data_IF_960206111159
#
_entry.id   IF_960206111159
#
_cell.length_a   1.000
_cell.length_b   1.000
_cell.length_c   1.000
_cell.angle_alpha   90.00
_cell.angle_beta   90.00
_cell.angle_gamma   90.00
#
_symmetry.space_group_name_H-M   'P 1'
#
loop_
_entity.id
_entity.type
_entity.pdbx_description
1 polymer ?
#
# COMPACT_ATOMS: atom_id res chain seq x y z
N UNK A 1 -12.87 -1.75 -13.62
CA UNK A 1 -11.59 -1.79 -13.50
C UNK A 1 -11.56 -0.33 -13.63
N UNK A 2 -11.77 0.48 -11.99
CA UNK A 2 -11.68 2.34 -11.92
C UNK A 2 -10.88 2.49 -10.44
N UNK A 3 -11.38 1.95 -9.88
CA UNK A 3 -10.57 1.72 -8.32
C UNK A 3 -9.01 2.59 -8.49
N UNK A 4 -8.04 1.95 -9.24
CA UNK A 4 -6.99 2.23 -8.94
C UNK A 4 -6.66 3.85 -10.18
N UNK A 5 -7.44 4.87 -10.07
CA UNK A 5 -7.94 5.83 -11.30
C UNK A 5 -8.09 6.77 -10.10
N UNK A 6 -8.11 6.47 -8.51
CA UNK A 6 -9.10 7.39 -7.69
C UNK A 6 -7.46 6.95 -6.55
N UNK A 7 -6.92 6.78 -6.82
CA UNK A 7 -5.64 6.73 -5.97
C UNK A 7 -5.05 8.16 -6.17
N UNK A 8 -4.74 9.32 -5.43
CA UNK A 8 -3.98 10.25 -5.58
C UNK A 8 -2.56 10.27 -5.50
N UNK A 9 -1.50 10.58 -6.27
CA UNK A 9 -0.31 10.17 -6.64
C UNK A 9 0.63 10.43 -4.95
N UNK A 10 -0.44 11.28 -4.18
CA UNK A 10 0.57 11.75 -3.14
C UNK A 10 0.33 10.56 -2.35
N UNK A 11 -0.84 10.08 -2.11
CA UNK A 11 -1.20 9.06 -1.36
C UNK A 11 -0.16 7.60 -1.52
N UNK A 12 -0.61 7.45 -2.35
CA UNK A 12 0.03 6.50 -3.39
C UNK A 12 1.81 6.64 -3.34
N UNK A 13 2.23 7.35 -3.38
CA UNK A 13 3.93 7.82 -3.34
C UNK A 13 4.20 7.95 -1.97
N UNK A 14 3.28 8.02 -0.82
CA UNK A 14 3.36 7.75 0.83
C UNK A 14 3.90 6.59 1.12
N UNK A 15 2.60 5.84 0.80
CA UNK A 15 2.80 4.36 0.64
C UNK A 15 3.70 3.38 0.17
N UNK A 16 4.00 3.74 -0.74
CA UNK A 16 5.26 3.06 -1.64
C UNK A 16 6.29 4.15 -1.04
N UNK A 17 6.98 5.26 -0.70
CA UNK A 17 8.29 5.26 0.39
C UNK A 17 8.10 5.03 1.59
N UNK A 18 7.06 4.78 2.41
CA UNK A 18 6.97 4.18 3.50
C UNK A 18 7.28 2.53 3.87
N UNK A 19 7.15 2.05 2.00
CA UNK A 19 7.50 0.41 1.96
C UNK A 19 8.89 0.15 1.85
N UNK A 20 9.71 1.81 1.33
CA UNK A 20 10.94 1.56 0.19
C UNK A 20 12.12 1.98 1.81
N UNK A 21 11.79 2.27 2.48
CA UNK A 21 12.80 3.21 3.59
C UNK A 21 13.11 1.70 4.89
N UNK A 22 12.21 1.06 5.11
CA UNK A 22 12.38 -0.02 6.09
C UNK A 22 11.54 -1.09 6.09
N UNK A 23 10.72 -1.23 5.38
CA UNK A 23 9.19 -1.84 5.27
C UNK A 23 8.48 -1.39 6.20
N UNK A 24 7.13 -1.25 5.67
CA UNK A 24 5.92 -0.79 6.25
C UNK A 24 5.45 -1.57 7.01
N UNK A 25 5.37 -2.20 8.43
CA UNK A 25 4.29 -3.06 9.48
C UNK A 25 2.96 -2.56 8.92
N UNK A 26 2.21 -3.63 9.08
CA UNK A 26 0.94 -3.59 9.14
C UNK A 26 0.17 -2.57 9.84
N UNK A 27 0.47 -1.76 11.02
CA UNK A 27 0.23 -1.16 11.80
C UNK A 27 0.24 0.84 10.76
N UNK A 28 1.85 0.92 10.55
CA UNK A 28 1.86 1.66 9.51
C UNK A 28 1.32 1.72 8.26
N UNK A 29 0.75 0.73 7.52
CA UNK A 29 0.05 0.44 6.24
C UNK A 29 -1.10 0.99 6.43
N UNK A 30 -1.53 0.76 7.84
CA UNK A 30 -3.24 0.93 8.35
C UNK A 30 -3.50 2.51 8.25
N UNK A 31 -1.97 2.84 8.99
CA UNK A 31 -2.01 4.37 9.27
C UNK A 31 -2.31 5.38 7.89
N UNK A 32 -1.24 4.91 6.94
CA UNK A 32 -0.76 5.17 5.55
C UNK A 32 -2.21 5.32 4.96
N UNK A 33 -3.22 3.79 5.06
CA UNK A 33 -4.41 3.70 4.43
C UNK A 33 -5.99 4.66 5.04
N UNK A 34 -5.66 4.58 6.23
CA UNK A 34 -6.46 5.48 7.17
C UNK A 34 -6.26 7.05 6.44
N UNK A 35 -4.92 7.58 6.50
CA UNK A 35 -4.80 8.98 6.48
C UNK A 35 -5.26 9.14 5.22
N UNK A 36 -5.10 8.76 4.48
CA UNK A 36 -4.95 8.75 2.73
C UNK A 36 -6.66 8.09 2.33
N UNK A 37 -7.49 7.56 2.48
CA UNK A 37 -8.32 6.98 2.20
C UNK A 37 -9.85 6.79 3.25
N UNK A 38 -9.50 6.72 4.21
CA UNK A 38 -9.87 6.28 5.48
C UNK A 38 -10.37 4.77 5.46
N UNK A 39 -9.43 4.29 4.59
CA UNK A 39 -9.47 2.30 4.40
C UNK A 39 -8.92 1.86 6.00
N UNK A 40 -9.66 0.84 6.65
CA UNK A 40 -8.82 -0.27 7.40
C UNK A 40 -7.59 -1.08 6.67
N UNK A 41 -6.95 -1.82 6.87
CA UNK A 41 -6.42 -2.80 6.30
C UNK A 41 -6.77 -3.95 5.95
N UNK A 42 -7.87 -4.33 6.98
CA UNK A 42 -8.67 -5.19 6.54
C UNK A 42 -9.90 -5.18 5.58
N UNK A 43 -10.20 -3.96 5.43
CA UNK A 43 -11.29 -3.48 4.02
C UNK A 43 -11.14 -4.15 2.93
N UNK A 44 -11.88 -4.70 1.86
CA UNK A 44 -11.93 -4.99 0.81
C UNK A 44 -11.21 -4.21 -0.39
N UNK A 45 -11.50 -2.96 -0.45
CA UNK A 45 -10.87 -1.77 -1.14
C UNK A 45 -8.96 -1.99 -0.73
N UNK A 46 -8.64 -1.69 0.19
CA UNK A 46 -7.13 -1.75 1.29
C UNK A 46 -6.86 -3.29 0.87
N UNK A 47 -7.01 -4.73 1.11
CA UNK A 47 -6.77 -5.69 0.16
C UNK A 47 -6.62 -5.58 -1.25
N UNK A 48 -7.77 -5.34 -1.87
CA UNK A 48 -7.13 -5.13 -3.33
C UNK A 48 -6.26 -4.09 -3.59
N UNK A 49 -5.87 -2.88 -3.21
CA UNK A 49 -4.98 -2.22 -3.64
C UNK A 49 -3.69 -2.72 -3.35
N UNK A 50 -3.65 -3.21 -2.61
CA UNK A 50 -1.69 -4.15 -1.74
C UNK A 50 -1.94 -5.16 -2.53
N UNK A 51 -3.13 -6.32 -3.20
CA UNK A 51 -2.80 -7.28 -3.80
C UNK A 51 -2.49 -6.28 -5.46
N UNK A 52 -2.97 -5.56 -5.98
CA UNK A 52 -2.83 -4.93 -7.22
C UNK A 52 -1.59 -4.43 -7.22
N UNK A 53 -1.38 -3.70 -6.28
CA UNK A 53 0.51 -3.18 -5.90
C UNK A 53 1.74 -4.66 -6.43
N UNK A 54 1.21 -5.61 -5.50
CA UNK A 54 2.05 -6.92 -5.21
C UNK A 54 1.71 -7.56 -6.72
N UNK A 55 0.80 -7.77 -7.78
CA UNK A 55 0.53 -8.20 -8.82
C UNK A 55 1.70 -7.42 -9.84
N UNK A 56 1.58 -6.14 -9.64
CA UNK A 56 2.82 -5.35 -10.62
C UNK A 56 3.94 -5.12 -10.02
N UNK A 57 4.61 -6.07 -8.63
CA UNK A 57 5.53 -6.05 -8.25
C UNK A 57 6.37 -5.01 -7.52
N UNK A 58 5.30 -3.61 -7.19
CA UNK A 58 5.40 -3.02 -6.51
C UNK A 58 5.62 -3.03 -5.30
N UNK A 59 5.02 -4.14 -4.89
CA UNK A 59 4.41 -4.52 -3.23
C UNK A 59 4.65 -5.34 -3.12
N UNK A 60 5.28 -5.96 -1.84
CA UNK A 60 5.32 -7.39 -1.58
C UNK A 60 5.73 -7.54 0.09
N UNK A 61 5.00 -8.63 0.43
CA UNK A 61 4.89 -8.93 1.90
C UNK A 61 6.72 -9.63 2.17
N UNK A 62 7.39 -9.21 2.80
CA UNK A 62 8.46 -10.16 3.46
C UNK A 62 7.99 -9.88 4.72
N UNK A 63 7.58 -11.43 4.95
CA UNK A 63 7.71 -11.82 6.70
C UNK A 63 6.34 -10.37 7.19
N UNK A 64 6.84 -10.23 8.27
CA UNK A 64 5.90 -9.09 9.08
C UNK A 64 6.45 -7.82 8.77
N UNK A 65 6.85 -7.63 7.38
CA UNK A 65 7.15 -6.05 6.70
C UNK A 65 6.75 -5.94 5.40
N UNK A 66 6.22 -4.99 4.90
CA UNK A 66 5.67 -4.78 3.31
C UNK A 66 6.59 -3.78 2.66
N UNK A 67 7.42 -4.44 1.83
CA UNK A 67 8.30 -4.36 0.70
C UNK A 67 8.46 -3.42 -0.31
N UNK A 68 8.20 -2.35 -0.69
CA UNK A 68 8.10 -1.99 -1.96
C UNK A 68 9.12 -2.26 -2.60
N UNK A 69 9.05 -3.24 -4.41
CA UNK A 69 10.46 -3.04 -4.91
C UNK A 69 9.90 -2.02 -6.24
N UNK A 70 10.91 -1.39 -6.48
CA UNK A 70 10.96 -0.61 -7.91
C UNK A 70 11.82 -1.87 -8.96
N UNK A 71 11.65 -2.33 -9.62
CA UNK A 71 12.32 -3.03 -11.11
C UNK A 71 12.50 -1.45 -12.28
#
# INVERSE_FOLDING_TARGET
MAALLQLEPVHLRRLLKAGLRRGASAEQLEAILMEGWGWSLNSSDAQSLLQALAGRGWFKPDGAVWKTYFV
#
